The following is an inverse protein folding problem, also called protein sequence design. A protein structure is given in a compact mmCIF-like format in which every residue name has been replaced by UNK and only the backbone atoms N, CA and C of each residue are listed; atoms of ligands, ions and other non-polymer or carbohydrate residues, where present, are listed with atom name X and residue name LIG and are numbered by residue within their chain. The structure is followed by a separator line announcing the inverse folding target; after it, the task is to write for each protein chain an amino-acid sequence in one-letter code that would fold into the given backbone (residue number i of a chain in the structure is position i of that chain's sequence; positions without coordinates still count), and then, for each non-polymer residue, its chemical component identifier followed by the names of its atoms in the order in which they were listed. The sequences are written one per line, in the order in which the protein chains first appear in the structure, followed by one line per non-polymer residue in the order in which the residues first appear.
data_IF_141232940592
#
_entry.id   IF_141232940592
#
_cell.length_a   1.000
_cell.length_b   1.000
_cell.length_c   1.000
_cell.angle_alpha   90.00
_cell.angle_beta   90.00
_cell.angle_gamma   90.00
#
_symmetry.space_group_name_H-M   'P 1'
#
loop_
_entity.id
_entity.type
_entity.pdbx_description
1 polymer ?
#
# COMPACT_ATOMS: atom_id res chain seq x y z
N UNK A 1 15.48 9.50 -17.62
CA UNK A 1 16.33 9.57 -15.86
C UNK A 1 15.21 9.85 -14.88
N UNK A 2 14.84 8.41 -14.12
CA UNK A 2 13.88 8.56 -13.23
C UNK A 2 14.44 9.93 -12.08
N UNK A 3 13.01 10.05 -11.99
CA UNK A 3 13.24 11.72 -10.57
C UNK A 3 12.03 11.49 -9.03
N UNK A 4 10.94 10.84 -9.70
CA UNK A 4 9.80 10.63 -9.05
C UNK A 4 9.96 8.96 -8.50
N UNK A 5 10.01 8.32 -6.97
CA UNK A 5 9.18 7.44 -6.98
C UNK A 5 8.30 6.88 -6.12
N UNK A 6 7.66 6.25 -6.41
CA UNK A 6 6.37 6.38 -6.00
C UNK A 6 6.03 4.85 -5.34
N UNK A 7 5.84 4.79 -3.97
CA UNK A 7 5.58 3.37 -3.06
C UNK A 7 4.43 3.10 -3.08
N UNK A 8 3.82 1.79 -2.92
CA UNK A 8 2.49 0.99 -1.92
C UNK A 8 3.27 1.38 -1.29
N UNK A 9 2.29 1.03 -0.04
CA UNK A 9 2.39 0.95 1.14
C UNK A 9 2.67 -0.91 1.70
N UNK A 10 1.17 -1.22 1.33
CA UNK A 10 1.31 -2.49 2.19
C UNK A 10 1.81 -3.15 1.15
N UNK A 11 2.42 -4.41 1.91
CA UNK A 11 3.13 -5.51 1.12
C UNK A 11 4.87 -4.77 0.71
N UNK A 12 4.88 -3.60 0.64
CA UNK A 12 6.27 -2.76 -0.12
C UNK A 12 6.60 -2.13 1.33
N UNK A 13 6.28 -1.00 1.49
CA UNK A 13 7.19 -0.32 2.36
C UNK A 13 6.41 -1.02 3.96
N UNK A 14 5.53 -1.21 4.35
CA UNK A 14 5.18 -2.09 5.35
C UNK A 14 4.28 -3.50 5.22
N UNK A 15 4.71 -4.42 6.37
CA UNK A 15 4.12 -5.81 6.68
C UNK A 15 3.73 -6.07 7.66
N UNK A 16 3.09 -7.44 8.00
CA UNK A 16 2.69 -8.08 8.66
C UNK A 16 3.72 -9.14 9.29
N UNK A 17 4.50 -9.59 10.27
CA UNK A 17 5.22 -10.18 10.62
C UNK A 17 4.90 -11.10 10.58
N UNK A 18 5.23 -12.32 10.07
CA UNK A 18 4.67 -13.65 9.69
C UNK A 18 4.92 -14.94 11.43
N UNK A 19 5.89 -14.54 11.76
CA UNK A 19 6.22 -14.65 13.44
C UNK A 19 5.71 -14.19 14.38
N UNK A 20 5.15 -12.91 14.36
CA UNK A 20 4.43 -12.08 15.61
C UNK A 20 2.95 -12.08 15.25
N UNK A 21 2.39 -12.35 13.86
CA UNK A 21 1.31 -11.44 13.60
C UNK A 21 0.37 -13.28 14.16
N UNK A 22 -0.45 -12.51 15.09
CA UNK A 22 -1.36 -13.87 15.68
C UNK A 22 -1.99 -14.64 14.74
N UNK A 23 -2.19 -16.02 14.81
CA UNK A 23 -2.55 -16.98 14.06
C UNK A 23 -3.74 -16.90 13.78
N UNK A 24 -4.83 -16.89 14.77
CA UNK A 24 -6.38 -16.18 15.13
C UNK A 24 -6.37 -14.95 13.62
N UNK A 25 -5.98 -13.83 13.75
CA UNK A 25 -6.12 -13.10 12.92
C UNK A 25 -6.03 -12.97 11.47
N UNK A 26 -4.66 -13.90 10.83
CA UNK A 26 -4.31 -14.26 9.99
C UNK A 26 -5.07 -14.93 8.97
N UNK A 27 -6.01 -16.10 10.05
CA UNK A 27 -7.67 -16.80 9.78
C UNK A 27 -8.55 -16.07 9.51
N UNK A 28 -8.48 -14.74 10.35
CA UNK A 28 -9.73 -13.81 10.36
C UNK A 28 -9.84 -12.98 9.15
N UNK A 29 -8.38 -12.63 8.43
CA UNK A 29 -8.32 -11.74 7.38
C UNK A 29 -7.65 -12.41 6.07
N UNK A 30 -8.02 -13.82 5.95
CA UNK A 30 -7.61 -14.58 4.61
C UNK A 30 -8.39 -14.50 3.30
N UNK A 31 -9.65 -13.34 3.71
CA UNK A 31 -10.30 -12.49 2.68
C UNK A 31 -9.74 -11.33 1.68
N UNK A 32 -8.32 -10.84 2.99
CA UNK A 32 -8.02 -9.72 1.97
C UNK A 32 -6.88 -10.34 1.69
N UNK A 33 -6.40 -11.78 1.68
CA UNK A 33 -5.12 -12.09 1.37
C UNK A 33 -5.04 -13.19 0.53
N UNK A 34 -6.00 -13.79 0.07
CA UNK A 34 -6.64 -15.24 -0.17
C UNK A 34 -7.41 -15.09 -1.25
N UNK A 35 -7.77 -14.19 -1.80
CA UNK A 35 -8.68 -14.24 -2.96
C UNK A 35 -7.96 -14.64 -5.02
N UNK A 36 -8.38 -15.12 -5.22
CA UNK A 36 -7.72 -16.31 -6.34
C UNK A 36 -7.45 -15.54 -7.34
N UNK A 37 -8.57 -14.10 -7.58
CA UNK A 37 -8.80 -13.14 -8.72
C UNK A 37 -8.03 -11.95 -8.12
N UNK A 38 -7.40 -11.67 -7.28
CA UNK A 38 -6.99 -10.80 -6.49
C UNK A 38 -7.40 -9.64 -6.17
N UNK A 39 -8.97 -9.71 -5.65
CA UNK A 39 -9.83 -9.03 -5.30
C UNK A 39 -9.98 -8.68 -3.67
N UNK A 40 -10.40 -8.06 -3.78
CA UNK A 40 -10.84 -7.53 -1.76
C UNK A 40 -12.27 -8.22 -2.12
N UNK A 41 -13.34 -8.10 -0.80
CA UNK A 41 -14.79 -7.87 -0.87
C UNK A 41 -14.86 -6.63 -0.97
N UNK A 42 -15.94 -6.55 -1.37
CA UNK A 42 -16.48 -5.00 -1.99
C UNK A 42 -16.88 -4.02 -0.41
N UNK A 43 -17.26 -4.71 0.95
CA UNK A 43 -16.85 -3.91 1.64
C UNK A 43 -15.63 -3.39 2.08
N UNK A 44 -14.70 -4.21 1.52
CA UNK A 44 -13.28 -3.92 2.10
C UNK A 44 -12.59 -2.98 1.62
N UNK A 45 -13.08 -3.29 0.21
CA UNK A 45 -12.63 -1.84 -0.83
C UNK A 45 -13.14 -0.50 -0.63
N UNK A 46 -14.59 -0.48 0.18
CA UNK A 46 -15.05 0.59 0.31
C UNK A 46 -15.06 1.39 1.60
N UNK A 47 -14.18 0.40 2.08
CA UNK A 47 -13.49 0.92 3.60
C UNK A 47 -12.11 1.39 3.19
N UNK A 48 -11.09 1.34 2.47
CA UNK A 48 -10.21 1.66 1.87
C UNK A 48 -10.40 2.68 0.91
N UNK A 49 -11.48 2.89 0.14
CA UNK A 49 -11.93 3.78 -0.63
C UNK A 49 -12.12 5.07 0.54
N UNK A 50 -12.80 4.86 1.20
CA UNK A 50 -13.08 5.89 2.70
C UNK A 50 -14.27 6.07 2.51
N UNK A 51 -15.44 5.27 1.52
CA UNK A 51 -16.91 6.04 1.65
C UNK A 51 -17.68 4.67 2.30
N UNK A 52 -17.27 4.02 3.07
CA UNK A 52 -17.70 3.15 4.29
C UNK A 52 -16.74 3.27 5.71
N UNK A 53 -17.55 3.94 7.03
CA UNK A 53 -16.91 4.21 8.08
C UNK A 53 -16.57 2.90 8.81
N UNK A 54 -15.72 3.02 9.59
CA UNK A 54 -15.15 1.64 10.14
C UNK A 54 -16.33 1.20 10.98
N UNK A 55 -17.37 1.38 11.62
CA UNK A 55 -18.14 1.02 12.44
C UNK A 55 -19.26 0.14 11.22
N UNK A 56 -19.65 0.39 9.85
CA UNK A 56 -20.34 0.04 8.99
C UNK A 56 -19.85 -1.65 8.33
N UNK A 57 -18.09 -0.84 7.78
CA UNK A 57 -16.98 -2.18 7.50
C UNK A 57 -17.08 -3.47 8.85
N UNK A 58 -17.13 -2.83 10.10
CA UNK A 58 -16.95 -3.98 11.77
C UNK A 58 -18.21 -4.59 11.06
N UNK A 59 -19.84 -3.93 11.01
CA UNK A 59 -20.75 -4.97 10.41
C UNK A 59 -20.69 -6.10 9.37
N UNK A 60 -20.03 -5.07 8.59
CA UNK A 60 -20.34 -6.42 7.20
C UNK A 60 -19.07 -7.08 7.76
N UNK A 61 -18.07 -7.12 8.09
CA UNK A 61 -17.00 -8.13 8.24
C UNK A 61 -17.34 -9.55 9.65
N UNK A 62 -18.23 -8.54 10.49
CA UNK A 62 -19.28 -9.43 11.48
C UNK A 62 -19.97 -10.73 11.01
N UNK A 63 -20.87 -9.98 10.19
CA UNK A 63 -21.66 -10.66 9.39
C UNK A 63 -20.85 -11.98 8.34
N UNK A 64 -19.74 -11.36 8.07
CA UNK A 64 -18.69 -12.46 6.46
C UNK A 64 -18.43 -13.52 7.72
N UNK A 65 -18.07 -13.03 8.62
CA UNK A 65 -17.06 -14.09 9.77
C UNK A 65 -17.73 -14.94 10.59
N UNK A 66 -19.44 -14.61 10.50
CA UNK A 66 -20.24 -15.08 11.44
C UNK A 66 -19.58 -15.10 13.16
N UNK A 67 -18.93 -13.45 13.52
CA UNK A 67 -18.64 -13.12 14.85
C UNK A 67 -20.21 -11.73 15.36
N UNK A 68 -20.01 -11.55 16.43
CA UNK A 68 -20.43 -9.66 17.16
C UNK A 68 -19.27 -8.67 16.58
N UNK A 69 -19.95 -7.77 16.02
CA UNK A 69 -19.30 -6.71 15.73
C UNK A 69 -18.43 -6.58 16.79
N UNK A 70 -18.53 -6.23 17.94
CA UNK A 70 -17.22 -5.90 18.91
C UNK A 70 -16.19 -6.59 18.26
N UNK A 71 -16.30 -8.22 18.41
CA UNK A 71 -15.07 -8.98 17.96
C UNK A 71 -14.63 -8.49 16.66
N UNK A 72 -15.54 -8.42 15.51
CA UNK A 72 -15.12 -7.86 14.09
C UNK A 72 -14.15 -6.68 14.01
N UNK A 73 -14.49 -5.36 15.02
CA UNK A 73 -14.06 -4.19 15.16
C UNK A 73 -12.34 -4.01 15.69
N UNK A 74 -12.72 -4.96 16.92
CA UNK A 74 -11.24 -5.39 17.74
C UNK A 74 -10.36 -6.30 16.81
N UNK A 75 -10.57 -6.73 16.33
CA UNK A 75 -9.80 -7.41 15.28
C UNK A 75 -9.09 -6.67 13.90
N UNK A 76 -9.73 -6.02 13.75
CA UNK A 76 -9.04 -4.89 12.68
C UNK A 76 -8.65 -4.08 13.49
N UNK A 77 -8.89 -3.23 14.35
CA UNK A 77 -8.25 -2.00 14.92
C UNK A 77 -6.41 -3.07 15.33
N UNK A 78 -6.88 -4.28 16.15
CA UNK A 78 -5.11 -5.13 16.68
C UNK A 78 -4.78 -5.27 15.33
N UNK A 79 -4.73 -5.41 14.11
CA UNK A 79 -4.33 -6.26 13.30
C UNK A 79 -3.50 -4.69 12.58
N UNK A 80 -3.85 -3.46 12.61
CA UNK A 80 -3.06 -2.42 12.37
C UNK A 80 -1.50 -2.46 13.37
N UNK A 81 -1.94 -3.06 14.52
CA UNK A 81 -0.78 -2.69 15.86
C UNK A 81 0.46 -3.04 14.88
N UNK A 82 0.04 -4.75 14.46
CA UNK A 82 0.84 -5.65 13.79
C UNK A 82 1.94 -5.22 12.60
N UNK A 83 1.59 -4.06 12.15
CA UNK A 83 2.31 -3.24 11.00
C UNK A 83 3.87 -2.69 11.23
N UNK A 84 4.45 -3.25 10.80
CA UNK A 84 6.06 -3.33 10.90
C UNK A 84 6.47 -2.68 9.54
N UNK A 85 7.67 -2.10 9.39
CA UNK A 85 8.54 -1.36 8.62
C UNK A 85 9.33 -2.55 7.75
N UNK A 86 9.10 -2.54 6.82
CA UNK A 86 10.27 -3.84 5.67
C UNK A 86 11.68 -3.06 5.55
N UNK A 87 12.24 -3.89 6.71
CA UNK A 87 13.90 -3.39 6.78
C UNK A 87 14.47 -2.80 5.47
N UNK A 88 14.65 -3.55 4.60
CA UNK A 88 15.29 -3.74 3.21
C UNK A 88 14.57 -2.16 2.32
N UNK A 89 13.28 -1.89 2.65
CA UNK A 89 12.68 -0.75 1.83
C UNK A 89 12.96 0.47 2.46
N UNK A 90 12.76 0.15 4.00
CA UNK A 90 13.14 1.34 5.18
C UNK A 90 14.10 1.79 4.57
N UNK A 91 15.28 0.97 4.26
CA UNK A 91 17.05 1.51 4.15
C UNK A 91 16.99 1.73 2.90
N UNK A 92 16.26 0.98 2.03
CA UNK A 92 16.62 1.53 0.44
C UNK A 92 15.98 3.18 0.25
N UNK A 93 14.69 3.68 1.01
CA UNK A 93 13.97 4.64 1.27
C UNK A 93 14.70 5.75 1.66
N UNK A 94 15.68 5.38 2.96
CA UNK A 94 16.08 6.86 3.22
C UNK A 94 17.72 6.92 2.31
N UNK A 95 18.10 5.76 1.30
CA UNK A 95 19.12 6.20 0.72
C UNK A 95 18.70 7.12 -0.72
N UNK A 96 17.83 6.63 -0.91
CA UNK A 96 16.98 7.43 -2.21
C UNK A 96 16.54 8.79 -1.96
N UNK A 97 16.37 8.68 -0.39
CA UNK A 97 16.00 10.56 0.09
C UNK A 97 17.72 11.24 0.39
N UNK A 98 18.25 10.45 0.44
CA UNK A 98 19.48 11.54 0.91
C UNK A 98 20.31 11.72 -0.46
N UNK A 99 19.75 10.83 -1.56
CA UNK A 99 20.24 11.13 -3.01
C UNK A 99 19.44 12.08 -3.83
N UNK A 100 18.36 12.56 -3.21
CA UNK A 100 17.54 13.58 -3.61
C UNK A 100 16.34 13.19 -4.34
N UNK A 101 16.08 12.10 -4.71
CA UNK A 101 14.87 11.46 -4.99
C UNK A 101 13.69 12.16 -4.43
N UNK A 102 12.58 12.37 -5.27
CA UNK A 102 11.40 12.61 -4.36
C UNK A 102 10.66 11.37 -4.44
N UNK A 103 9.94 11.13 -3.09
CA UNK A 103 9.46 10.34 -2.73
C UNK A 103 8.04 10.72 -2.32
N UNK A 104 7.17 9.61 -2.79
CA UNK A 104 5.73 9.12 -3.28
C UNK A 104 4.78 8.48 -2.56
N UNK A 105 3.77 8.42 -1.81
CA UNK A 105 3.21 7.14 -1.38
C UNK A 105 1.75 6.97 -2.40
N UNK A 106 1.28 5.87 -2.64
CA UNK A 106 0.01 5.45 -3.38
C UNK A 106 -0.27 4.71 -2.87
N UNK A 107 -1.65 4.55 -2.08
CA UNK A 107 -1.51 3.60 -1.36
C UNK A 107 -3.04 3.36 -1.33
N UNK A 108 -3.78 2.28 -1.42
CA UNK A 108 -4.98 1.72 -0.95
C UNK A 108 -4.82 1.25 0.53
N UNK A 109 -5.63 2.28 1.51
CA UNK A 109 -5.72 2.22 2.88
C UNK A 109 -6.30 3.06 3.61
N UNK A 110 -7.27 2.67 3.96
CA UNK A 110 -8.14 3.15 4.98
C UNK A 110 -7.58 4.30 6.03
N UNK A 111 -8.78 5.10 6.30
CA UNK A 111 -8.30 5.97 7.83
C UNK A 111 -7.46 5.71 8.64
N UNK A 112 -7.96 4.64 9.58
CA UNK A 112 -7.31 4.12 10.69
C UNK A 112 -6.20 3.30 10.46
N UNK A 113 -5.74 3.28 9.33
CA UNK A 113 -4.75 2.16 9.56
C UNK A 113 -3.71 3.25 8.71
N UNK A 114 -3.72 4.80 7.56
CA UNK A 114 -3.13 5.45 7.47
C UNK A 114 -2.08 6.73 8.34
N UNK A 115 -3.40 6.62 8.97
CA UNK A 115 -2.84 7.53 10.72
C UNK A 115 -2.19 6.78 11.49
N UNK A 116 -2.06 5.23 11.65
CA UNK A 116 -1.31 4.84 12.37
C UNK A 116 0.32 4.95 11.68
N UNK A 117 0.07 4.15 10.44
CA UNK A 117 1.60 4.22 9.41
C UNK A 117 2.52 5.84 9.31
N UNK A 118 1.32 6.51 9.38
CA UNK A 118 2.16 8.32 9.41
C UNK A 118 2.92 8.50 10.62
N UNK A 119 2.97 7.80 11.64
CA UNK A 119 3.62 7.78 12.93
C UNK A 119 4.86 7.04 12.85
N UNK A 120 5.29 6.53 11.72
CA UNK A 120 6.05 5.09 11.83
C UNK A 120 7.69 6.17 11.18
N UNK A 121 8.79 6.04 12.09
CA UNK A 121 9.46 7.26 10.84
C UNK A 121 10.26 6.66 9.82
N UNK A 122 9.89 5.57 9.14
CA UNK A 122 10.44 5.65 7.38
C UNK A 122 9.12 6.99 6.58
N UNK A 123 7.82 6.74 7.41
CA UNK A 123 6.96 7.71 6.83
C UNK A 123 7.44 9.59 6.69
N UNK A 124 7.95 9.45 7.15
CA UNK A 124 8.60 10.58 7.31
C UNK A 124 9.65 11.27 6.27
N UNK A 125 10.39 9.79 5.78
CA UNK A 125 11.12 10.31 4.48
C UNK A 125 10.10 10.99 2.71
N UNK A 126 8.70 10.41 3.15
CA UNK A 126 8.18 11.14 1.92
C UNK A 126 7.70 12.48 2.09
N UNK A 127 7.52 13.05 0.28
CA UNK A 127 7.42 14.36 0.46
C UNK A 127 5.95 14.51 0.43
N UNK A 128 5.29 13.55 -0.39
CA UNK A 128 3.90 13.90 -1.01
C UNK A 128 3.33 12.45 -0.96
N UNK A 129 1.42 12.51 -0.90
CA UNK A 129 1.03 11.18 -0.74
C UNK A 129 -0.24 11.19 -1.61
N UNK A 130 -0.71 10.26 -2.41
CA UNK A 130 -2.17 10.06 -2.38
C UNK A 130 -2.85 8.65 -1.70
N UNK A 131 -3.37 8.94 -0.77
CA UNK A 131 -4.27 8.00 0.01
C UNK A 131 -5.66 7.78 -0.60
N UNK A 132 -6.05 6.53 -1.16
CA UNK A 132 -7.18 6.33 -1.59
C UNK A 132 -8.57 6.69 -0.26
N UNK A 133 -8.58 6.59 0.66
CA UNK A 133 -9.85 6.87 1.24
C UNK A 133 -9.95 8.31 1.57
N UNK A 134 -8.65 9.68 1.60
CA UNK A 134 -8.82 10.55 1.34
C UNK A 134 -9.28 11.14 0.09
N UNK A 135 -9.05 10.60 -0.99
CA UNK A 135 -9.50 10.81 -2.76
C UNK A 135 -10.67 10.42 -3.27
N UNK A 136 -11.09 8.90 -2.84
CA UNK A 136 -11.79 8.66 -2.99
C UNK A 136 -12.04 7.79 -4.16
N UNK A 137 -10.51 7.72 -4.75
CA UNK A 137 -10.36 6.28 -5.81
C UNK A 137 -9.37 5.25 -5.48
N UNK A 138 -9.32 4.36 -5.90
CA UNK A 138 -8.38 3.12 -5.30
C UNK A 138 -7.78 2.53 -6.55
N UNK A 139 -6.70 2.06 -6.26
CA UNK A 139 -5.61 0.96 -7.36
C UNK A 139 -6.54 0.23 -7.82
N UNK A 140 -6.75 -0.68 -9.16
CA UNK A 140 -5.92 -0.05 -10.35
C UNK A 140 -6.89 0.61 -10.82
N UNK A 141 -8.17 1.34 -10.45
CA UNK A 141 -8.26 2.72 -11.48
C UNK A 141 -7.75 3.62 -12.03
N UNK A 142 -7.57 4.14 -13.00
CA UNK A 142 -6.72 5.31 -14.35
C UNK A 142 -6.60 6.02 -13.74
N UNK A 143 -8.24 7.02 -12.51
CA UNK A 143 -8.30 8.30 -12.37
C UNK A 143 -7.30 8.24 -10.50
N UNK A 144 -6.80 7.41 -10.30
CA UNK A 144 -6.00 7.36 -9.03
C UNK A 144 -4.46 7.89 -9.47
N UNK A 145 -3.91 7.39 -10.51
CA UNK A 145 -2.88 7.28 -11.47
C UNK A 145 -2.59 8.61 -12.48
N UNK A 146 -3.72 9.10 -12.58
CA UNK A 146 -3.91 10.56 -13.55
C UNK A 146 -4.20 11.66 -11.96
N UNK A 147 -5.02 11.47 -11.24
CA UNK A 147 -4.47 12.35 -10.22
C UNK A 147 -3.01 12.04 -9.57
N UNK A 148 -2.66 11.23 -9.18
CA UNK A 148 -1.14 11.50 -9.05
C UNK A 148 -0.37 12.13 -9.51
N UNK A 149 0.05 12.02 -11.03
CA UNK A 149 0.34 13.14 -12.08
C UNK A 149 0.26 14.22 -12.23
N UNK A 150 -1.12 14.63 -12.63
CA UNK A 150 -1.57 16.16 -11.83
C UNK A 150 -1.36 16.90 -10.65
N UNK A 151 -1.93 16.01 -9.64
CA UNK A 151 -1.75 17.16 -8.28
C UNK A 151 -0.33 17.20 -8.33
N UNK A 152 0.90 16.33 -8.68
CA UNK A 152 2.63 16.91 -8.51
C UNK A 152 2.99 17.00 -9.29
N UNK A 153 2.86 17.02 -10.59
CA UNK A 153 2.94 17.65 -11.94
C UNK A 153 4.11 16.62 -12.24
N UNK A 154 3.72 15.24 -12.31
CA UNK A 154 4.77 14.62 -12.47
C UNK A 154 4.47 14.50 -13.96
N UNK A 155 5.66 13.51 -14.40
CA UNK A 155 6.36 13.08 -15.71
C UNK A 155 5.94 11.63 -15.81
N UNK A 156 5.16 10.84 -16.29
CA UNK A 156 5.00 9.35 -15.69
C UNK A 156 6.51 9.07 -16.83
N UNK A 157 7.15 9.28 -17.63
CA UNK A 157 8.61 8.36 -18.12
C UNK A 157 9.45 9.17 -16.79
N UNK A 158 9.43 10.12 -16.28
CA UNK A 158 10.34 10.05 -14.65
C UNK A 158 10.07 9.66 -13.73
N UNK A 159 8.85 9.06 -13.51
CA UNK A 159 8.36 8.11 -12.52
C UNK A 159 7.99 6.73 -12.38
N UNK A 160 8.99 6.12 -11.48
CA UNK A 160 8.66 4.54 -11.14
C UNK A 160 7.65 4.50 -9.96
N UNK A 161 6.60 3.63 -10.21
CA UNK A 161 5.67 2.60 -9.44
C UNK A 161 6.30 1.76 -8.76
N UNK A 162 6.24 1.67 -7.56
CA UNK A 162 6.40 0.01 -6.81
C UNK A 162 5.26 -0.11 -5.79
N UNK A 163 5.38 -1.53 -6.77
CA UNK A 163 3.70 -1.91 -5.93
C UNK A 163 3.58 -4.12 -5.94
N UNK A 164 3.28 -4.30 -4.76
CA UNK A 164 3.20 -5.91 -4.44
C UNK A 164 2.08 -6.67 -5.68
N UNK A 165 1.38 -5.78 -6.10
CA UNK A 165 -0.09 -6.17 -6.99
C UNK A 165 0.28 -6.06 -8.63
N UNK A 166 0.26 -6.76 -9.05
CA UNK A 166 0.60 -6.82 -10.61
C UNK A 166 -0.37 -6.39 -11.46
N UNK A 167 -1.73 -6.43 -10.86
CA UNK A 167 -2.64 -5.70 -11.51
C UNK A 167 -2.65 -4.06 -11.29
N UNK A 168 -2.27 -3.54 -10.35
CA UNK A 168 -1.84 -1.80 -10.05
C UNK A 168 -0.53 -1.50 -10.60
N UNK A 169 0.31 -2.57 -11.10
CA UNK A 169 2.13 -2.24 -11.91
C UNK A 169 1.48 -2.01 -13.72
N UNK A 170 0.41 -2.92 -13.72
CA UNK A 170 0.07 -2.93 -15.40
C UNK A 170 -1.08 -1.54 -15.33
N UNK A 171 -1.46 -1.07 -14.41
CA UNK A 171 -2.64 -0.08 -14.47
C UNK A 171 -1.84 1.17 -14.82
N UNK A 172 -0.56 1.21 -13.78
CA UNK A 172 0.01 2.27 -14.24
C UNK A 172 1.00 2.83 -15.00
N UNK A 173 1.62 1.44 -15.99
CA UNK A 173 2.46 1.56 -17.23
C UNK A 173 1.14 1.80 -18.24
N UNK A 174 -0.28 1.40 -18.41
CA UNK A 174 -0.59 1.94 -19.19
C UNK A 174 -0.79 3.78 -19.58
N UNK A 175 -1.09 4.22 -18.52
CA UNK A 175 -0.36 5.65 -18.38
C UNK A 175 0.70 6.19 -18.82
N UNK A 176 2.08 4.94 -19.01
CA UNK A 176 3.33 5.56 -18.97
C UNK A 176 4.25 5.43 -17.79
N UNK A 177 3.49 5.55 -16.97
CA UNK A 177 4.70 5.39 -15.64
C UNK A 177 5.36 4.07 -15.67
N UNK A 178 6.96 4.29 -14.95
CA UNK A 178 7.89 2.73 -15.31
C UNK A 178 7.14 1.98 -14.04
N UNK A 179 6.54 0.92 -14.95
CA UNK A 179 6.58 0.01 -13.79
C UNK A 179 7.50 -0.98 -12.75
N UNK A 180 7.16 -1.11 -11.95
CA UNK A 180 8.21 -1.98 -10.81
C UNK A 180 7.64 -2.90 -10.01
N UNK A 181 7.23 -4.40 -10.29
CA UNK A 181 6.56 -5.46 -9.72
C UNK A 181 7.39 -5.41 -8.28
N UNK A 182 7.17 -5.08 -7.76
CA UNK A 182 8.01 -5.61 -5.77
C UNK A 182 7.27 -7.61 -5.18
N UNK A 183 8.32 -8.01 -5.40
CA UNK A 183 8.19 -9.41 -5.08
C UNK A 183 8.50 -9.38 -3.10
N UNK A 184 7.38 -9.31 -2.59
CA UNK A 184 7.21 -8.80 -1.04
C UNK A 184 8.04 -10.30 -0.50
N UNK A 185 7.75 -11.51 -0.95
CA UNK A 185 8.54 -12.44 -0.57
C UNK A 185 10.12 -12.59 -0.07
N UNK A 186 10.65 -11.86 -1.50
CA UNK A 186 11.94 -11.54 -1.32
C UNK A 186 12.28 -9.96 -1.34
N UNK A 187 11.85 -9.45 -0.60
CA UNK A 187 11.98 -7.60 -0.07
C UNK A 187 13.59 -7.42 -0.45
N UNK A 188 14.54 -8.36 -0.08
CA UNK A 188 15.68 -7.52 0.06
C UNK A 188 16.14 -7.57 -1.62
N UNK A 189 15.86 -8.62 -1.99
CA UNK A 189 16.25 -8.76 -3.50
C UNK A 189 15.60 -7.81 -4.50
N UNK A 190 13.93 -7.44 -4.09
CA UNK A 190 13.63 -6.57 -4.86
C UNK A 190 14.02 -5.41 -4.75
N UNK A 191 14.39 -5.14 -3.10
CA UNK A 191 15.29 -3.32 -3.25
C UNK A 191 16.67 -3.78 -3.96
N UNK A 192 17.13 -4.38 -4.35
CA UNK A 192 18.55 -4.78 -4.79
C UNK A 192 18.66 -4.60 -6.24
N UNK A 193 17.11 -5.11 -6.89
CA UNK A 193 16.80 -4.96 -8.35
C UNK A 193 16.43 -3.48 -8.48
N UNK A 194 15.45 -3.23 -7.51
CA UNK A 194 14.84 -1.83 -7.60
C UNK A 194 15.90 -0.35 -7.47
N UNK A 195 17.09 -0.68 -6.66
CA UNK A 195 17.86 0.07 -6.73
C UNK A 195 18.73 0.33 -7.95
N UNK A 196 19.38 -1.16 -8.80
CA UNK A 196 20.04 -1.22 -9.61
C UNK A 196 19.09 -0.06 -11.11
N UNK A 197 17.94 -0.46 -11.30
CA UNK A 197 17.32 0.20 -12.05
C UNK A 197 16.78 1.37 -12.31
N UNK A 198 16.99 2.02 -10.98
CA UNK A 198 16.87 3.28 -10.48
C UNK A 198 17.98 4.39 -10.66
N UNK A 199 19.58 3.35 -10.69
CA UNK A 199 20.62 3.88 -10.71
C UNK A 199 21.01 3.95 -12.21
N UNK A 200 20.31 3.16 -12.84
CA UNK A 200 21.35 2.91 -14.19
C UNK A 200 19.85 3.37 -15.40
N UNK A 201 19.38 4.15 -15.04
CA UNK A 201 18.26 4.59 -16.33
C UNK A 201 18.32 6.26 -16.39
#
# INVERSE_FOLDING_TARGET
MLKNIVFDLAGVVFARNPLRFPKHLEEFFSFVFSTPEGGVPKFWEDYDRGVSPVDEVAKAVAEYRGCDIATAKANMMLAIDYQEEVEPTASLISELKERGYRLIVLSNMSLEYIDFLRKKPVYGYFDDEIISCEVQLVKPEREIYELLLSRYGLQPEETIFIDDRMDNVKAAEEIGIVPFFFDRKNAEKSCEELRDRIYND
#
